data_IF_216453996083
#
_entry.id   IF_216453996083
#
_cell.length_a   1.000
_cell.length_b   1.000
_cell.length_c   1.000
_cell.angle_alpha   90.00
_cell.angle_beta   90.00
_cell.angle_gamma   90.00
#
_symmetry.space_group_name_H-M   'P 1'
#
loop_
_entity.id
_entity.type
_entity.pdbx_description
1 polymer ?
#
# COMPACT_ATOMS: atom_id res chain seq x y z
N UNK A 1 16.80 47.13 -14.96
CA UNK A 1 16.59 45.54 -14.54
C UNK A 1 15.05 45.14 -15.67
N UNK A 2 14.86 45.24 -16.92
CA UNK A 2 13.45 44.25 -17.35
C UNK A 2 12.89 43.76 -16.47
N UNK A 3 11.68 44.02 -16.03
CA UNK A 3 10.56 43.01 -15.55
C UNK A 3 10.09 42.25 -17.21
N UNK A 4 9.94 41.08 -16.89
CA UNK A 4 9.79 40.34 -17.89
C UNK A 4 8.18 39.59 -17.51
N UNK A 5 7.27 40.45 -17.64
CA UNK A 5 5.63 40.27 -17.47
C UNK A 5 5.14 38.56 -17.93
N UNK A 6 6.16 37.57 -17.63
CA UNK A 6 5.81 36.20 -17.83
C UNK A 6 4.48 36.19 -17.10
N UNK A 7 3.32 35.43 -17.04
CA UNK A 7 2.16 35.16 -16.43
C UNK A 7 2.58 33.53 -16.08
N UNK A 8 2.70 33.38 -14.89
CA UNK A 8 2.87 32.49 -14.07
C UNK A 8 2.13 31.16 -14.19
N UNK A 9 2.15 30.56 -14.85
CA UNK A 9 0.71 29.60 -14.90
C UNK A 9 0.44 29.14 -13.58
N UNK A 10 -0.78 29.05 -13.43
CA UNK A 10 -1.38 28.33 -11.92
C UNK A 10 -1.15 26.50 -11.91
N UNK A 11 -0.99 26.68 -10.21
CA UNK A 11 -0.72 25.20 -10.14
C UNK A 11 -1.00 24.02 -10.68
N UNK A 12 -0.64 23.41 -11.47
CA UNK A 12 -2.00 21.83 -12.02
C UNK A 12 -2.27 21.21 -10.53
N UNK A 13 -3.84 20.77 -10.77
CA UNK A 13 -3.71 19.89 -9.53
C UNK A 13 -3.56 18.72 -9.97
N UNK A 14 -3.56 17.88 -8.27
CA UNK A 14 -2.66 17.06 -8.59
C UNK A 14 -3.44 16.04 -8.24
N UNK A 15 -3.58 15.00 -9.69
CA UNK A 15 -4.89 14.12 -10.18
C UNK A 15 -4.46 13.03 -9.36
N UNK A 16 -5.47 12.32 -8.41
CA UNK A 16 -5.45 10.96 -7.27
C UNK A 16 -5.40 9.88 -8.11
N UNK A 17 -4.91 9.37 -9.29
CA UNK A 17 -5.69 8.40 -10.06
C UNK A 17 -4.92 7.09 -9.33
N UNK A 18 -6.38 6.40 -8.98
CA UNK A 18 -6.04 5.11 -8.27
C UNK A 18 -5.39 4.15 -9.32
N UNK A 19 -4.01 3.65 -8.81
CA UNK A 19 -2.98 2.84 -9.60
C UNK A 19 -3.60 1.98 -8.76
N UNK A 20 -3.79 0.04 -9.55
CA UNK A 20 -3.97 -0.84 -9.28
C UNK A 20 -4.70 -1.38 -8.35
N UNK A 21 -4.87 -2.59 -7.77
CA UNK A 21 -5.51 -3.30 -6.96
C UNK A 21 -5.17 -3.17 -6.17
N UNK A 22 -5.70 -3.23 -4.51
CA UNK A 22 -5.28 -2.79 -3.39
C UNK A 22 -4.90 -4.57 -2.66
N UNK A 23 -3.82 -4.15 -2.28
CA UNK A 23 -3.77 -5.84 -1.37
C UNK A 23 -4.78 -6.07 -0.40
N UNK A 24 -5.17 -7.73 -1.02
CA UNK A 24 -6.15 -8.47 -0.06
C UNK A 24 -7.06 -8.40 -1.25
N UNK A 25 -6.95 -7.92 -2.57
CA UNK A 25 -7.99 -8.23 -3.48
C UNK A 25 -7.58 -8.81 -5.10
N UNK A 26 -8.65 -9.64 -5.72
CA UNK A 26 -7.90 -10.09 -7.22
C UNK A 26 -9.21 -9.98 -7.82
N UNK A 27 -8.68 -10.02 -9.29
CA UNK A 27 -9.95 -9.69 -9.88
C UNK A 27 -10.07 -10.85 -9.78
N UNK A 28 -11.27 -11.41 -10.27
CA UNK A 28 -12.25 -12.99 -10.49
C UNK A 28 -13.41 -12.46 -11.87
N UNK A 29 -13.57 -13.44 -12.94
CA UNK A 29 -14.64 -12.89 -13.67
C UNK A 29 -15.40 -11.28 -13.60
N UNK A 30 -14.12 -10.28 -13.86
CA UNK A 30 -14.08 -9.11 -14.47
C UNK A 30 -14.47 -7.86 -13.06
N UNK A 31 -14.54 -9.14 -11.99
CA UNK A 31 -15.11 -8.41 -10.41
C UNK A 31 -13.87 -8.36 -9.92
N UNK A 32 -13.72 -7.61 -8.42
CA UNK A 32 -13.39 -7.47 -7.79
C UNK A 32 -13.75 -8.39 -6.63
N UNK A 33 -13.05 -9.14 -6.84
CA UNK A 33 -13.15 -10.48 -5.25
C UNK A 33 -12.01 -10.28 -4.02
N UNK A 34 -12.12 -11.09 -3.09
CA UNK A 34 -11.59 -11.36 -2.31
C UNK A 34 -10.28 -12.58 -1.96
N UNK A 35 -8.98 -12.17 -1.82
CA UNK A 35 -8.09 -12.60 -1.94
C UNK A 35 -8.21 -13.27 -0.64
N UNK A 36 -8.64 -14.41 -0.14
CA UNK A 36 -8.92 -14.96 1.57
C UNK A 36 -7.54 -15.17 1.79
N UNK A 37 -6.12 -15.49 1.17
CA UNK A 37 -4.87 -15.70 1.83
C UNK A 37 -4.15 -14.53 1.73
N UNK A 38 -4.38 -13.00 1.16
CA UNK A 38 -3.99 -11.88 0.94
C UNK A 38 -4.82 -11.43 2.14
N UNK A 39 -5.85 -11.42 2.55
CA UNK A 39 -6.79 -11.16 3.67
C UNK A 39 -6.37 -11.51 4.79
N UNK A 40 -5.92 -12.98 5.37
CA UNK A 40 -5.44 -13.34 6.52
C UNK A 40 -4.19 -12.91 6.91
N UNK A 41 -3.25 -12.44 5.70
CA UNK A 41 -2.06 -11.54 6.18
C UNK A 41 -2.27 -10.50 6.87
N UNK A 42 -3.17 -9.69 6.15
CA UNK A 42 -4.32 -8.03 6.68
C UNK A 42 -4.35 -8.54 8.24
N UNK A 43 -4.85 -9.27 8.22
CA UNK A 43 -5.53 -9.36 9.94
C UNK A 43 -4.26 -9.78 10.78
N UNK A 44 -3.31 -10.95 10.15
CA UNK A 44 -2.03 -10.72 10.94
C UNK A 44 -1.21 -9.39 11.35
N UNK A 45 -1.48 -8.72 10.24
CA UNK A 45 -0.90 -6.84 10.00
C UNK A 45 -1.55 -5.98 11.09
N UNK A 46 -3.31 -6.77 11.38
CA UNK A 46 -3.73 -5.64 12.63
C UNK A 46 -3.71 -5.86 14.07
N UNK A 47 -3.28 -7.32 14.25
CA UNK A 47 -3.16 -8.29 15.20
C UNK A 47 -1.51 -7.73 15.67
N UNK A 48 -0.69 -7.96 15.04
CA UNK A 48 0.55 -7.20 15.50
C UNK A 48 0.86 -5.79 15.42
N UNK A 49 -0.13 -5.03 14.66
CA UNK A 49 -0.08 -3.34 15.37
C UNK A 49 -0.91 -3.28 16.80
N UNK A 50 -1.60 -4.24 16.83
CA UNK A 50 -2.64 -4.11 18.49
C UNK A 50 -1.50 -4.65 19.36
N UNK A 51 -0.97 -5.71 18.90
CA UNK A 51 0.33 -5.65 19.97
C UNK A 51 1.20 -5.05 20.47
N UNK A 52 1.14 -4.28 19.43
CA UNK A 52 2.44 -2.39 19.87
C UNK A 52 3.74 -2.72 19.03
N UNK A 53 3.16 -3.40 17.91
CA UNK A 53 4.71 -3.43 16.86
C UNK A 53 4.69 -2.43 16.04
N UNK A 54 5.80 -2.07 15.97
CA UNK A 54 6.29 -0.91 14.22
C UNK A 54 6.31 -1.36 13.08
N UNK A 55 5.85 -0.99 12.67
CA UNK A 55 5.66 -1.23 10.67
C UNK A 55 6.59 -1.85 10.22
N UNK A 56 8.41 -1.74 10.71
CA UNK A 56 9.23 -2.23 10.71
C UNK A 56 9.48 -3.35 10.75
N UNK A 57 9.08 -3.65 12.00
CA UNK A 57 9.38 -5.24 13.08
C UNK A 57 8.00 -5.81 12.40
N UNK A 58 7.00 -5.44 12.10
CA UNK A 58 6.18 -6.33 11.39
C UNK A 58 6.29 -6.90 10.14
N UNK A 59 7.29 -5.87 8.94
CA UNK A 59 7.59 -6.37 7.74
C UNK A 59 8.94 -7.24 8.13
N UNK A 60 10.01 -7.47 8.88
CA UNK A 60 10.98 -8.64 9.35
C UNK A 60 9.92 -9.46 9.71
N UNK A 61 9.20 -9.53 10.63
CA UNK A 61 8.36 -11.07 10.73
C UNK A 61 7.51 -11.36 9.48
N UNK A 62 7.23 -10.53 8.75
CA UNK A 62 6.52 -11.10 7.57
C UNK A 62 7.49 -11.70 6.33
N UNK A 63 9.13 -10.45 6.34
CA UNK A 63 10.23 -11.66 5.67
C UNK A 63 10.37 -12.97 5.66
N UNK A 64 10.67 -13.19 7.74
CA UNK A 64 11.16 -14.29 8.04
C UNK A 64 10.00 -15.64 7.83
N UNK A 65 8.80 -15.33 7.58
CA UNK A 65 7.64 -16.09 7.81
C UNK A 65 7.52 -16.47 6.08
N UNK A 66 8.09 -15.88 5.43
CA UNK A 66 8.46 -15.89 3.79
C UNK A 66 7.29 -15.71 3.44
N UNK A 67 6.27 -14.61 3.92
CA UNK A 67 5.03 -14.35 3.57
C UNK A 67 4.79 -13.77 1.81
N UNK A 68 4.94 -14.46 0.94
CA UNK A 68 4.36 -13.32 -0.55
C UNK A 68 3.66 -11.83 -0.31
N UNK A 69 4.82 -11.24 -1.30
CA UNK A 69 3.60 -10.02 -1.65
C UNK A 69 2.66 -9.96 -2.83
N UNK A 70 1.99 -8.72 -3.00
CA UNK A 70 1.10 -9.00 -4.01
C UNK A 70 2.05 -9.07 -5.96
N UNK A 71 3.19 -9.12 -5.85
CA UNK A 71 3.82 -9.06 -7.01
C UNK A 71 4.74 -10.61 -7.07
N UNK A 72 4.56 -11.26 -5.95
CA UNK A 72 5.46 -12.23 -5.09
C UNK A 72 6.95 -12.48 -5.53
N UNK A 73 7.49 -11.40 -5.85
CA UNK A 73 8.82 -10.74 -6.12
C UNK A 73 9.80 -10.59 -5.27
N UNK A 74 8.60 -9.21 -4.29
CA UNK A 74 9.62 -8.32 -2.86
C UNK A 74 9.42 -8.87 -2.02
N UNK A 75 10.45 -8.32 -1.21
CA UNK A 75 9.75 -8.36 0.39
C UNK A 75 8.89 -7.59 0.91
N UNK A 76 8.52 -6.96 2.19
CA UNK A 76 7.46 -6.23 2.72
C UNK A 76 8.63 -5.59 3.41
N UNK A 77 8.23 -4.17 3.07
CA UNK A 77 8.50 -2.66 3.71
C UNK A 77 7.89 -2.01 4.54
N UNK A 78 7.99 -1.40 5.80
CA UNK A 78 7.14 -0.56 6.72
C UNK A 78 6.37 0.17 6.27
N UNK A 79 6.76 1.03 5.06
CA UNK A 79 6.04 1.78 3.93
C UNK A 79 4.90 1.49 3.55
N UNK A 80 5.10 -0.49 3.07
CA UNK A 80 4.36 -0.72 2.30
C UNK A 80 3.00 -0.98 3.71
N UNK A 81 3.40 -1.59 4.41
CA UNK A 81 2.41 -2.17 5.38
C UNK A 81 1.68 -1.04 5.75
N UNK A 82 2.31 0.16 6.25
CA UNK A 82 1.40 1.34 6.53
C UNK A 82 0.38 1.50 5.51
N UNK A 83 0.81 1.67 3.89
CA UNK A 83 0.16 2.07 2.73
C UNK A 83 -0.83 1.14 2.88
N UNK A 84 -0.88 -0.85 3.36
CA UNK A 84 -1.82 -1.56 3.17
C UNK A 84 -3.51 -0.99 4.25
N UNK A 85 -2.41 -0.74 5.69
CA UNK A 85 -3.40 -0.79 6.58
C UNK A 85 -4.35 0.74 6.43
N UNK A 86 -3.53 1.58 5.86
CA UNK A 86 -4.45 2.67 5.79
C UNK A 86 -5.48 2.63 4.94
N UNK A 87 -5.47 2.02 3.40
CA UNK A 87 -6.33 1.22 2.60
C UNK A 87 -7.77 0.97 3.08
N UNK A 88 -7.28 0.23 4.00
CA UNK A 88 -8.01 -1.20 4.66
C UNK A 88 -8.76 -0.36 5.85
N UNK A 89 -8.09 0.67 6.77
CA UNK A 89 -9.19 1.30 7.61
C UNK A 89 -10.00 2.48 6.26
#
# INVERSE_FOLDING_TARGET
>A
MKECEISIRGAGKNQKRRRGLAYGQKVEKREVSQHKREREVIEKMKEFRAKGYSYRKIAEILNVLKVPTKTKKGLWYGKTIYQVLKKVE
#
